data_IF_895268941202
#
_entry.id   IF_895268941202
#
_cell.length_a   1.000
_cell.length_b   1.000
_cell.length_c   1.000
_cell.angle_alpha   90.00
_cell.angle_beta   90.00
_cell.angle_gamma   90.00
#
_symmetry.space_group_name_H-M   'P 1'
#
loop_
_entity.id
_entity.type
_entity.pdbx_description
1 polymer ?
#
# COMPACT_ATOMS: atom_id res chain seq x y z
N UNK A 1 7.35 -2.28 7.62
CA UNK A 1 7.32 -1.07 6.45
C UNK A 1 5.28 -0.54 6.38
N UNK A 2 4.86 -1.75 5.71
CA UNK A 2 3.69 -1.84 5.78
C UNK A 2 3.11 -0.36 6.49
N UNK A 3 3.05 -1.35 8.06
CA UNK A 3 2.53 -0.12 9.18
C UNK A 3 3.13 1.35 9.54
N UNK A 4 4.10 1.18 9.09
CA UNK A 4 5.56 2.81 9.28
C UNK A 4 4.75 4.06 8.20
N UNK A 5 4.63 3.22 6.71
CA UNK A 5 4.16 3.71 5.93
C UNK A 5 2.57 4.41 6.68
N UNK A 6 1.69 3.64 6.84
CA UNK A 6 0.04 3.59 7.01
C UNK A 6 -0.20 4.04 8.37
N UNK A 7 0.77 4.35 9.11
CA UNK A 7 0.09 5.09 10.82
C UNK A 7 0.99 6.26 10.61
N UNK A 8 2.63 6.52 10.24
CA UNK A 8 3.32 7.47 10.02
C UNK A 8 2.75 8.59 8.80
N UNK A 9 2.75 7.80 7.66
CA UNK A 9 1.70 8.78 6.62
C UNK A 9 0.62 8.71 6.46
N UNK A 10 0.17 7.50 5.37
CA UNK A 10 -1.43 7.63 5.35
C UNK A 10 -2.93 7.91 6.45
N UNK A 11 -2.65 7.47 7.64
CA UNK A 11 -3.64 7.84 8.70
C UNK A 11 -3.56 9.04 9.23
N UNK A 12 -2.21 9.63 9.79
CA UNK A 12 -1.73 10.96 9.83
C UNK A 12 -2.58 11.93 9.08
N UNK A 13 -2.25 11.85 8.13
CA UNK A 13 -2.31 12.74 6.86
C UNK A 13 -3.56 13.08 6.45
N UNK A 14 -4.93 12.39 6.79
CA UNK A 14 -5.71 12.36 6.63
C UNK A 14 -6.36 12.99 7.96
N UNK A 15 -5.88 13.22 9.12
CA UNK A 15 -6.22 13.97 10.44
C UNK A 15 -5.58 15.10 10.54
N UNK A 16 -4.66 15.37 9.82
CA UNK A 16 -3.61 16.31 10.21
C UNK A 16 -4.26 17.87 10.20
N UNK A 17 -5.26 18.62 9.63
CA UNK A 17 -5.95 19.53 10.46
C UNK A 17 -6.10 19.33 12.11
N UNK A 18 -7.06 18.45 12.41
CA UNK A 18 -7.30 18.25 13.75
C UNK A 18 -5.71 17.86 14.87
N UNK A 19 -5.08 17.09 13.96
CA UNK A 19 -3.17 17.06 15.11
C UNK A 19 -3.46 18.23 14.94
N UNK A 20 -3.03 19.17 14.16
CA UNK A 20 -2.31 20.47 13.85
C UNK A 20 -3.04 21.22 15.24
N UNK A 21 -4.49 21.49 14.89
CA UNK A 21 -5.33 22.51 15.91
C UNK A 21 -5.49 22.03 17.36
N UNK A 22 -5.30 20.60 17.68
CA UNK A 22 -4.82 19.94 19.04
C UNK A 22 -3.48 19.98 19.54
N UNK A 23 -2.64 20.64 18.26
CA UNK A 23 -0.85 20.44 18.84
C UNK A 23 -0.40 19.03 18.61
N UNK A 24 -0.98 17.77 18.29
CA UNK A 24 -0.03 16.64 18.19
C UNK A 24 0.91 16.55 17.63
N UNK A 25 2.18 15.97 17.89
CA UNK A 25 3.17 15.87 17.26
C UNK A 25 2.96 14.48 15.78
N UNK A 26 2.00 14.68 15.35
CA UNK A 26 2.52 13.66 14.18
C UNK A 26 3.33 13.46 13.26
N UNK A 27 3.91 12.46 12.31
CA UNK A 27 4.93 12.20 11.71
C UNK A 27 4.88 13.61 10.59
N UNK A 28 3.63 13.50 9.56
CA UNK A 28 2.97 14.76 8.84
C UNK A 28 3.37 16.54 9.54
N UNK A 29 2.73 16.24 10.98
CA UNK A 29 3.32 17.68 11.19
C UNK A 29 4.54 18.25 11.57
N UNK A 30 5.58 17.32 12.22
CA UNK A 30 6.80 16.88 12.79
C UNK A 30 7.67 17.42 11.28
N UNK A 31 7.05 16.88 9.96
CA UNK A 31 7.76 17.11 9.09
C UNK A 31 7.18 18.83 8.37
N UNK A 32 6.61 19.61 9.29
CA UNK A 32 6.33 20.92 8.57
C UNK A 32 5.03 20.43 7.76
N UNK A 33 4.01 19.36 7.59
CA UNK A 33 2.78 19.09 6.79
C UNK A 33 1.33 20.08 7.62
N UNK A 34 0.98 21.02 6.71
CA UNK A 34 -0.23 21.72 7.53
C UNK A 34 -1.18 22.14 6.43
N UNK A 35 -2.45 22.52 6.79
CA UNK A 35 -3.86 22.52 6.12
C UNK A 35 -3.49 24.32 6.33
N UNK A 36 -3.45 24.77 4.95
CA UNK A 36 -3.99 26.39 4.60
C UNK A 36 -5.33 26.58 3.38
N UNK A 37 -6.16 27.31 3.96
CA UNK A 37 -6.97 27.77 2.86
C UNK A 37 -7.60 26.29 2.26
N UNK A 38 -7.71 25.46 3.50
CA UNK A 38 -8.42 24.10 2.48
C UNK A 38 -7.44 23.52 1.72
N UNK A 39 -6.47 23.77 1.66
CA UNK A 39 -5.29 22.74 1.01
C UNK A 39 -4.49 22.39 2.03
N UNK A 40 -3.78 21.00 1.60
CA UNK A 40 -2.94 20.27 2.45
C UNK A 40 -1.25 21.06 1.63
N UNK A 41 -0.99 21.63 2.41
CA UNK A 41 0.92 22.26 1.91
C UNK A 41 2.13 20.91 2.66
N UNK A 42 2.32 20.47 2.07
CA UNK A 42 3.28 19.36 1.64
C UNK A 42 4.66 19.72 1.47
N UNK A 43 5.40 19.62 2.48
CA UNK A 43 6.96 20.34 2.49
C UNK A 43 7.45 19.00 1.29
N UNK A 44 8.38 19.63 0.62
CA UNK A 44 9.33 18.49 -0.29
C UNK A 44 9.86 17.06 0.73
N UNK A 45 10.54 17.42 1.71
CA UNK A 45 10.60 16.53 2.72
C UNK A 45 10.15 15.47 2.97
N UNK A 46 8.70 15.81 3.25
CA UNK A 46 7.57 14.62 3.59
C UNK A 46 7.06 13.88 2.37
N UNK A 47 7.18 14.33 1.31
CA UNK A 47 7.11 13.55 -0.09
C UNK A 47 7.99 12.58 -0.06
N UNK A 48 9.49 13.22 -0.07
CA UNK A 48 10.59 12.55 -0.33
C UNK A 48 10.70 11.27 1.07
N UNK A 49 10.21 11.67 2.13
CA UNK A 49 10.14 10.58 3.01
C UNK A 49 9.40 9.56 3.09
N UNK A 50 7.58 9.79 2.58
CA UNK A 50 6.75 8.71 2.23
C UNK A 50 7.47 7.95 0.74
N UNK A 51 7.67 8.48 -0.30
CA UNK A 51 8.37 7.58 -1.24
C UNK A 51 9.53 6.66 -1.00
N UNK A 52 10.40 7.07 -0.28
CA UNK A 52 11.41 6.55 0.70
C UNK A 52 11.07 5.02 1.70
N UNK A 53 9.89 4.91 2.18
CA UNK A 53 9.63 4.14 2.84
C UNK A 53 8.93 3.16 2.15
N UNK A 54 8.46 3.50 0.83
CA UNK A 54 7.75 2.91 -0.08
C UNK A 54 8.78 2.57 -0.79
N UNK A 55 9.47 2.45 -0.97
CA UNK A 55 10.85 1.78 -2.02
C UNK A 55 11.74 1.27 -1.28
N UNK A 56 11.58 1.67 0.49
CA UNK A 56 12.62 0.33 1.16
C UNK A 56 11.36 -1.24 1.22
N UNK A 57 10.31 -0.36 0.85
CA UNK A 57 9.49 -1.54 1.31
C UNK A 57 9.81 -2.68 -0.13
N UNK A 58 9.67 -1.75 -1.29
CA UNK A 58 8.76 -3.35 -2.54
C UNK A 58 11.10 -3.51 -2.42
N UNK A 59 11.86 -3.16 -1.96
CA UNK A 59 12.93 -3.82 -2.07
C UNK A 59 13.47 -4.40 -0.96
N UNK A 60 12.65 -4.64 0.23
CA UNK A 60 12.57 -5.68 1.46
C UNK A 60 11.22 -6.74 0.80
N UNK A 61 10.73 -6.56 -0.24
CA UNK A 61 9.48 -7.00 -0.54
C UNK A 61 10.15 -8.24 -1.56
N UNK A 62 11.39 -7.53 -2.56
CA UNK A 62 11.92 -8.31 -3.40
C UNK A 62 13.34 -9.11 -3.11
N UNK A 63 13.63 -8.99 -2.05
CA UNK A 63 14.65 -10.05 -1.60
C UNK A 63 14.65 -11.24 -2.17
N UNK A 64 13.61 -11.88 -1.86
CA UNK A 64 13.21 -13.64 -2.06
C UNK A 64 13.52 -13.97 -3.36
N UNK A 65 13.53 -12.85 -4.08
CA UNK A 65 13.91 -13.24 -5.85
C UNK A 65 15.65 -12.98 -5.93
N UNK A 66 16.15 -11.74 -5.24
CA UNK A 66 17.86 -12.18 -5.03
C UNK A 66 18.30 -12.71 -4.74
N UNK A 67 18.18 -13.08 -3.21
CA UNK A 67 19.01 -14.37 -2.70
C UNK A 67 18.58 -15.89 -2.79
N UNK A 68 17.73 -15.91 -4.49
CA UNK A 68 17.23 -17.23 -4.94
C UNK A 68 16.36 -17.93 -3.90
N UNK A 69 15.54 -17.43 -3.37
CA UNK A 69 14.43 -18.50 -2.30
C UNK A 69 13.55 -18.68 -3.33
N UNK A 70 13.15 -17.52 -4.13
CA UNK A 70 12.04 -17.53 -5.32
C UNK A 70 12.74 -16.99 -6.88
N UNK A 71 11.85 -17.78 -7.83
CA UNK A 71 12.20 -17.57 -9.04
C UNK A 71 11.58 -15.99 -9.69
N UNK A 72 11.96 -15.45 -10.30
CA UNK A 72 10.87 -14.47 -11.21
C UNK A 72 10.22 -15.11 -12.20
N UNK A 73 10.60 -16.59 -12.69
CA UNK A 73 10.53 -17.16 -13.44
C UNK A 73 9.57 -18.59 -13.19
N UNK A 74 8.27 -18.76 -13.91
CA UNK A 74 7.59 -20.21 -13.73
C UNK A 74 7.31 -20.81 -15.27
N UNK A 75 7.84 -21.37 -15.38
CA UNK A 75 7.60 -22.51 -16.72
C UNK A 75 8.32 -21.65 -17.87
N UNK A 76 9.45 -20.95 -17.30
CA UNK A 76 10.13 -19.74 -18.09
C UNK A 76 9.89 -18.92 -18.59
N UNK A 77 8.65 -18.37 -17.95
CA UNK A 77 7.46 -17.32 -18.27
C UNK A 77 8.08 -16.15 -16.85
N UNK A 78 8.47 -15.04 -16.97
CA UNK A 78 8.11 -14.77 -16.18
C UNK A 78 7.07 -13.76 -15.40
N UNK A 79 6.29 -14.58 -14.90
CA UNK A 79 5.16 -14.30 -14.31
C UNK A 79 4.87 -13.25 -13.21
N UNK A 80 5.63 -14.02 -12.41
CA UNK A 80 5.67 -13.82 -11.04
C UNK A 80 6.88 -11.97 -10.96
N UNK A 81 8.18 -11.39 -11.55
CA UNK A 81 8.41 -10.90 -12.22
C UNK A 81 7.64 -9.45 -12.46
N UNK A 82 6.80 -9.89 -13.59
CA UNK A 82 5.74 -8.75 -14.17
C UNK A 82 5.01 -8.42 -13.18
N UNK A 83 4.40 -9.15 -12.81
CA UNK A 83 3.22 -9.10 -11.72
C UNK A 83 3.95 -8.04 -10.42
N UNK A 84 5.35 -8.71 -10.01
CA UNK A 84 5.66 -7.84 -9.08
C UNK A 84 6.13 -6.35 -9.19
N UNK A 85 6.34 -5.96 -10.63
CA UNK A 85 6.53 -4.63 -11.09
C UNK A 85 5.30 -4.16 -11.44
N UNK A 86 4.50 -4.54 -11.87
CA UNK A 86 3.43 -3.83 -11.84
C UNK A 86 2.71 -3.33 -10.70
N UNK A 87 2.65 -4.26 -9.80
CA UNK A 87 1.94 -3.99 -8.32
C UNK A 87 3.05 -3.01 -7.60
N UNK A 88 4.33 -2.77 -7.32
CA UNK A 88 5.23 -2.17 -7.54
C UNK A 88 4.91 -0.92 -8.38
N UNK A 89 5.06 -0.74 -9.20
CA UNK A 89 4.50 1.23 -9.96
C UNK A 89 3.48 1.40 -9.24
N UNK A 90 2.05 0.69 -9.54
CA UNK A 90 0.69 0.91 -9.00
C UNK A 90 0.78 1.49 -7.45
N UNK A 91 1.70 0.61 -6.29
CA UNK A 91 1.77 1.54 -5.17
C UNK A 91 2.29 2.56 -5.12
N UNK A 92 3.73 3.11 -6.05
CA UNK A 92 4.18 4.32 -5.96
C UNK A 92 3.91 5.40 -6.56
N UNK A 93 2.83 4.79 -7.27
CA UNK A 93 1.28 5.76 -7.75
C UNK A 93 0.17 6.63 -6.93
N UNK A 94 -0.14 4.95 -6.03
CA UNK A 94 -0.91 5.17 -5.06
C UNK A 94 -0.37 6.23 -4.32
N UNK A 95 0.86 6.02 -3.87
CA UNK A 95 1.58 6.99 -3.17
C UNK A 95 1.33 8.22 -3.51
N UNK A 96 1.53 8.58 -4.74
CA UNK A 96 1.73 9.90 -5.47
C UNK A 96 0.29 10.18 -5.19
N UNK A 97 -0.63 9.68 -5.45
CA UNK A 97 -2.40 10.08 -5.46
C UNK A 97 -2.44 10.21 -4.09
N UNK A 98 -1.78 9.63 -2.79
CA UNK A 98 -2.49 9.92 -1.44
C UNK A 98 -1.43 10.93 -1.23
N UNK A 99 -0.45 11.63 -1.72
CA UNK A 99 0.04 12.95 -1.03
C UNK A 99 -0.35 13.99 -1.92
N UNK A 100 -1.23 13.88 -2.97
CA UNK A 100 -1.51 14.73 -4.17
C UNK A 100 -3.27 15.25 -3.95
N UNK A 101 -3.79 14.57 -3.03
CA UNK A 101 -5.25 14.36 -3.09
C UNK A 101 -5.87 15.68 -1.86
N UNK A 102 -6.28 16.40 -2.43
CA UNK A 102 -6.59 17.73 -1.37
C UNK A 102 -7.42 17.40 -0.31
N UNK A 103 -7.59 17.67 1.12
CA UNK A 103 -7.68 17.13 2.14
C UNK A 103 -9.16 17.28 2.08
N UNK A 104 -9.97 18.14 1.03
CA UNK A 104 -11.28 17.84 0.76
C UNK A 104 -11.86 16.94 -0.02
N UNK A 105 -11.33 16.30 -0.35
CA UNK A 105 -11.82 15.06 -0.97
C UNK A 105 -10.61 13.80 -0.12
N UNK A 106 -10.65 13.81 1.10
CA UNK A 106 -10.59 12.86 2.37
C UNK A 106 -11.07 11.21 1.60
N UNK A 107 -12.46 11.19 1.52
CA UNK A 107 -13.02 9.74 1.20
C UNK A 107 -12.48 9.62 0.10
N UNK A 108 -11.81 10.04 -1.01
CA UNK A 108 -10.88 9.67 -2.23
C UNK A 108 -9.31 9.10 -1.59
N UNK A 109 -8.70 10.14 -1.19
CA UNK A 109 -7.64 9.47 -0.07
C UNK A 109 -7.36 8.01 0.84
N UNK A 110 -8.57 8.17 1.45
CA UNK A 110 -8.88 7.12 2.18
C UNK A 110 -8.85 5.82 1.48
N UNK A 111 -9.90 5.86 -0.24
CA UNK A 111 -9.92 4.74 -1.05
C UNK A 111 -8.30 4.18 -1.43
N UNK A 112 -7.62 5.47 -1.62
CA UNK A 112 -6.15 5.15 -1.78
C UNK A 112 -5.31 4.24 -1.34
N UNK A 113 -5.09 5.03 -0.14
CA UNK A 113 -4.79 4.54 1.11
C UNK A 113 -4.77 2.96 1.05
N UNK A 114 -6.17 2.65 1.26
CA UNK A 114 -6.83 1.34 1.22
C UNK A 114 -6.56 0.12 0.03
N UNK A 115 -6.62 0.46 -0.91
CA UNK A 115 -5.72 -0.18 -2.25
C UNK A 115 -4.26 0.07 -2.14
N UNK A 116 -3.65 0.83 -1.76
CA UNK A 116 -2.59 0.84 -1.43
C UNK A 116 -2.08 -0.54 -0.69
N UNK A 117 -2.97 -0.27 0.55
CA UNK A 117 -2.05 -1.43 1.71
C UNK A 117 -2.85 -2.75 0.80
N UNK A 118 -3.92 -2.80 0.45
CA UNK A 118 -3.96 -4.50 -0.35
C UNK A 118 -3.26 -4.90 -1.09
N UNK A 119 -2.77 -3.59 -1.72
CA UNK A 119 -1.85 -4.54 -2.82
C UNK A 119 -0.48 -4.85 -2.16
N UNK A 120 -0.04 -3.85 -0.97
CA UNK A 120 1.37 -3.89 -0.52
C UNK A 120 1.49 -5.55 0.17
N UNK A 121 0.41 -5.97 0.49
CA UNK A 121 -0.05 -7.07 1.52
C UNK A 121 -0.13 -8.29 0.14
N UNK A 122 -0.29 -7.99 -1.14
CA UNK A 122 -0.07 -8.70 -2.43
C UNK A 122 1.54 -9.36 -2.75
N UNK A 123 2.20 -8.09 -2.40
CA UNK A 123 3.59 -8.40 -3.02
C UNK A 123 4.09 -9.79 -2.35
N UNK A 124 3.52 -10.00 -1.31
CA UNK A 124 4.42 -11.47 -0.92
C UNK A 124 3.84 -12.94 -1.44
N UNK A 125 2.46 -12.99 -1.50
CA UNK A 125 1.84 -14.01 -2.15
C UNK A 125 2.61 -13.98 -3.69
N UNK A 126 2.58 -12.93 -4.30
CA UNK A 126 3.30 -12.95 -5.86
C UNK A 126 4.63 -13.20 -5.67
N UNK A 127 5.71 -12.75 -4.79
CA UNK A 127 7.03 -12.93 -4.89
C UNK A 127 7.25 -14.62 -4.46
N UNK A 128 6.20 -15.23 -3.47
CA UNK A 128 6.43 -16.81 -3.47
C UNK A 128 5.83 -17.18 -4.50
N UNK A 129 4.80 -16.74 -5.41
CA UNK A 129 4.32 -17.31 -6.45
C UNK A 129 5.00 -19.01 -7.23
N UNK A 130 6.17 -18.88 -7.74
CA UNK A 130 7.15 -19.69 -8.16
C UNK A 130 7.38 -20.96 -7.30
N UNK A 131 7.52 -20.42 -6.00
CA UNK A 131 8.12 -21.77 -5.24
C UNK A 131 7.17 -22.11 -4.46
N UNK A 132 5.44 -21.63 -4.47
CA UNK A 132 4.08 -22.12 -4.42
C UNK A 132 3.64 -22.98 -5.08
N UNK A 133 4.07 -22.82 -6.57
CA UNK A 133 3.56 -23.49 -7.44
C UNK A 133 4.59 -24.59 -7.98
N UNK A 134 5.96 -24.90 -7.45
CA UNK A 134 6.78 -25.55 -7.46
C UNK A 134 6.24 -27.23 -6.17
N UNK A 135 5.53 -26.97 -5.24
CA UNK A 135 5.63 -27.27 -4.04
C UNK A 135 3.86 -27.71 -3.99
N UNK A 136 3.19 -26.86 -4.47
CA UNK A 136 1.84 -27.40 -4.21
C UNK A 136 1.03 -27.11 -5.76
N UNK A 137 1.26 -27.21 -6.58
CA UNK A 137 0.62 -26.73 -8.36
C UNK A 137 0.40 -25.53 -7.88
N UNK A 138 -0.04 -25.72 -9.29
CA UNK A 138 -0.70 -23.99 -9.81
C UNK A 138 -2.14 -23.53 -9.12
N UNK A 139 -2.61 -24.73 -9.04
CA UNK A 139 -4.53 -24.59 -8.93
C UNK A 139 -4.57 -24.07 -7.45
N UNK A 140 -3.95 -24.83 -6.37
CA UNK A 140 -3.89 -24.54 -5.10
C UNK A 140 -3.33 -23.11 -4.66
N UNK A 141 -2.03 -22.87 -5.59
CA UNK A 141 -1.25 -20.97 -5.41
C UNK A 141 -2.22 -20.46 -5.80
N UNK A 142 -3.04 -20.40 -6.70
CA UNK A 142 -3.89 -19.55 -7.30
C UNK A 142 -5.27 -19.28 -6.35
N UNK A 143 -5.86 -20.52 -5.62
CA UNK A 143 -7.16 -20.28 -4.61
C UNK A 143 -6.51 -19.16 -3.55
N UNK A 144 -4.87 -19.55 -2.81
CA UNK A 144 -4.43 -19.08 -2.05
C UNK A 144 -4.27 -17.79 -2.00
N UNK A 145 -3.59 -17.10 -3.30
CA UNK A 145 -3.65 -15.93 -3.60
C UNK A 145 -4.99 -15.58 -3.34
N UNK A 146 -5.94 -15.82 -4.20
CA UNK A 146 -7.64 -15.20 -4.18
C UNK A 146 -7.97 -15.16 -2.69
N UNK A 147 -8.12 -16.04 -2.10
CA UNK A 147 -8.11 -16.37 -0.33
C UNK A 147 -7.45 -14.83 0.50
N UNK A 148 -6.26 -14.49 0.09
CA UNK A 148 -5.79 -13.88 0.40
C UNK A 148 -6.23 -12.26 0.46
N UNK A 149 -6.89 -12.03 -0.86
CA UNK A 149 -7.60 -10.90 -1.48
C UNK A 149 -9.24 -11.00 -0.90
N UNK A 150 -9.51 -12.07 -1.10
CA UNK A 150 -11.39 -12.20 -0.95
C UNK A 150 -11.41 -11.51 0.78
N UNK A 151 -10.55 -12.77 1.58
CA UNK A 151 -10.79 -12.75 2.99
C UNK A 151 -10.75 -11.05 3.85
N UNK A 152 -9.83 -10.45 3.38
CA UNK A 152 -9.92 -9.05 3.96
C UNK A 152 -11.50 -8.46 3.75
N UNK A 153 -12.22 -8.43 2.32
CA UNK A 153 -12.98 -7.54 1.65
C UNK A 153 -14.39 -8.71 2.10
N UNK A 154 -14.00 -9.58 2.19
CA UNK A 154 -15.25 -10.47 3.03
C UNK A 154 -15.73 -9.91 4.18
N UNK A 155 -14.84 -9.92 4.70
CA UNK A 155 -14.96 -9.65 6.80
C UNK A 155 -14.95 -8.31 6.66
N UNK A 156 -14.78 -7.13 5.83
CA UNK A 156 -14.96 -5.38 6.11
C UNK A 156 -16.34 -5.59 5.81
N UNK A 157 -16.67 -6.20 4.46
CA UNK A 157 -18.41 -6.44 4.10
C UNK A 157 -19.28 -6.71 5.06
N UNK A 158 -19.15 -8.01 5.80
CA UNK A 158 -19.75 -8.58 6.81
C UNK A 158 -19.90 -7.65 8.22
N UNK A 159 -19.30 -7.29 8.63
CA UNK A 159 -18.20 -6.32 10.01
C UNK A 159 -19.27 -5.12 9.61
N UNK A 160 -19.47 -4.84 8.77
CA UNK A 160 -19.35 -2.68 8.66
C UNK A 160 -19.96 -2.70 7.64
N UNK A 161 -20.77 -3.54 6.89
CA UNK A 161 -21.17 -3.30 5.67
C UNK A 161 -20.54 -2.06 4.49
N UNK A 162 -21.97 -1.52 3.98
CA UNK A 162 -21.37 -0.91 2.75
C UNK A 162 -20.66 0.03 2.79
N UNK A 163 -20.53 0.59 4.19
CA UNK A 163 -20.05 2.16 4.83
C UNK A 163 -18.60 2.19 4.39
N UNK A 164 -17.48 1.29 4.73
CA UNK A 164 -16.61 1.65 4.62
C UNK A 164 -15.51 1.59 3.57
N UNK A 165 -16.14 1.08 2.52
CA UNK A 165 -14.86 1.46 1.04
C UNK A 165 -16.09 2.23 0.20
N UNK A 166 -16.00 3.51 -0.07
CA UNK A 166 -16.69 3.95 -1.09
C UNK A 166 -16.23 3.90 -2.53
N UNK A 167 -17.01 2.33 -2.73
CA UNK A 167 -17.00 2.04 -3.93
C UNK A 167 -17.96 2.68 -5.47
N UNK A 168 -18.67 3.36 -4.52
CA UNK A 168 -20.00 3.92 -5.05
C UNK A 168 -19.51 5.23 -4.69
#
# INVERSE_FOLDING_TARGET
MQWLFSVGISANLKDVEFDSKQGIRTTPIMFGVHVSEKKLILPLSFSIYAFFIKFIHIIIASLPFFIGYTSIFIYNLPIPGICFIIISIILLYLTLKILSTPITKRDKMLIYAGVQEGLALLLIPIVLMSYLIENISILPTFLLISVVVIWPIFWFRLLFGKRMIPLE
#
